data_IF_458125146851
#
_entry.id   IF_458125146851
#
_cell.length_a   1.000
_cell.length_b   1.000
_cell.length_c   1.000
_cell.angle_alpha   90.00
_cell.angle_beta   90.00
_cell.angle_gamma   90.00
#
_symmetry.space_group_name_H-M   'P 1'
#
loop_
_entity.id
_entity.type
_entity.pdbx_description
1 polymer ?
#
# COMPACT_ATOMS: atom_id res chain seq x y z
N UNK A 1 -2.34 -2.13 35.63
CA UNK A 1 -2.47 -2.47 34.19
C UNK A 1 -2.57 -1.63 33.01
N UNK A 2 -3.76 -0.87 32.90
CA UNK A 2 -3.91 -0.05 31.87
C UNK A 2 -2.88 0.36 31.50
N UNK A 3 -2.02 1.06 32.28
CA UNK A 3 -0.83 2.40 32.20
C UNK A 3 0.06 1.93 31.53
N UNK A 4 0.52 0.20 31.82
CA UNK A 4 1.45 -0.79 31.26
C UNK A 4 1.54 -0.70 29.74
N UNK A 5 -0.03 -1.25 29.16
CA UNK A 5 -0.32 -1.20 27.89
C UNK A 5 -0.58 0.38 27.48
N UNK A 6 -0.78 1.34 27.94
CA UNK A 6 -0.35 2.51 26.80
C UNK A 6 1.14 2.85 27.07
N UNK A 7 2.02 2.59 27.63
CA UNK A 7 3.64 2.41 27.74
C UNK A 7 3.87 1.72 26.14
N UNK A 8 3.39 0.90 26.58
CA UNK A 8 4.09 -0.29 25.56
C UNK A 8 3.59 0.34 24.07
N UNK A 9 2.31 0.81 23.68
CA UNK A 9 1.86 1.25 22.61
C UNK A 9 2.69 2.34 22.04
N UNK A 10 2.79 3.41 22.95
CA UNK A 10 4.11 4.25 22.46
C UNK A 10 5.37 4.03 22.42
N UNK A 11 5.91 3.11 22.89
CA UNK A 11 7.15 2.67 22.58
C UNK A 11 7.18 1.99 21.18
N UNK A 12 6.04 1.00 20.96
CA UNK A 12 5.92 0.63 19.69
C UNK A 12 5.52 1.54 18.75
N UNK A 13 4.97 2.74 18.49
CA UNK A 13 4.38 3.62 17.40
C UNK A 13 5.85 4.13 17.76
N UNK A 14 6.71 4.39 18.20
CA UNK A 14 8.13 4.96 18.68
C UNK A 14 9.13 4.13 17.92
N UNK A 15 9.38 3.00 18.01
CA UNK A 15 10.05 2.32 17.33
C UNK A 15 9.63 2.52 16.22
N UNK A 16 8.04 1.59 15.74
CA UNK A 16 7.78 2.23 14.26
C UNK A 16 8.27 2.99 13.00
N UNK A 17 7.69 4.56 14.02
CA UNK A 17 8.30 5.75 13.67
C UNK A 17 9.92 5.68 13.25
N UNK A 18 10.11 5.40 14.26
CA UNK A 18 12.08 4.72 14.22
C UNK A 18 12.71 3.77 12.79
N UNK A 19 12.02 2.70 12.87
CA UNK A 19 12.06 2.23 11.79
C UNK A 19 11.72 3.04 10.19
N UNK A 20 10.62 3.56 10.08
CA UNK A 20 10.53 4.18 9.31
C UNK A 20 10.78 5.70 8.82
N UNK A 21 11.84 6.14 10.20
CA UNK A 21 12.61 7.63 10.06
C UNK A 21 14.08 7.28 10.50
N UNK A 22 13.92 6.35 10.93
CA UNK A 22 15.73 5.49 12.13
C UNK A 22 16.24 4.86 10.98
N UNK A 23 16.97 5.27 9.66
CA UNK A 23 18.39 5.05 9.51
C UNK A 23 19.36 6.28 9.33
N UNK A 24 19.97 6.82 10.35
CA UNK A 24 21.05 7.61 10.25
C UNK A 24 20.40 9.39 10.49
N UNK A 25 20.06 9.63 11.37
CA UNK A 25 20.43 10.99 12.08
C UNK A 25 21.47 10.98 13.13
N UNK A 26 22.99 10.86 13.00
CA UNK A 26 23.91 10.60 13.73
C UNK A 26 23.88 12.52 14.14
N UNK A 27 23.41 12.61 15.02
CA UNK A 27 23.61 13.59 15.96
C UNK A 27 23.59 13.18 17.19
N UNK A 28 24.70 12.91 17.88
CA UNK A 28 25.34 13.16 19.27
C UNK A 28 24.74 14.37 20.20
N UNK A 29 23.57 14.56 20.81
CA UNK A 29 22.99 15.23 21.34
C UNK A 29 23.26 14.27 23.24
N UNK A 30 23.78 14.50 23.50
CA UNK A 30 24.24 13.75 25.06
C UNK A 30 22.85 14.33 26.07
N UNK A 31 21.69 13.54 25.54
CA UNK A 31 20.89 13.86 26.61
C UNK A 31 21.15 12.78 28.07
N UNK A 32 21.51 13.30 28.79
CA UNK A 32 21.71 13.21 30.57
C UNK A 32 20.27 13.24 30.89
N UNK A 33 19.70 11.24 30.87
CA UNK A 33 18.53 11.02 31.58
C UNK A 33 19.70 9.80 32.29
N UNK A 34 18.92 9.47 33.43
CA UNK A 34 19.69 8.30 33.72
C UNK A 34 18.48 7.15 33.71
N UNK A 35 18.87 6.71 32.36
CA UNK A 35 18.76 5.02 32.09
C UNK A 35 18.86 3.81 32.60
N UNK A 36 17.86 3.45 33.31
CA UNK A 36 17.40 2.53 33.95
C UNK A 36 17.94 1.18 32.74
N UNK A 37 18.76 0.85 32.71
CA UNK A 37 19.11 -0.80 31.97
C UNK A 37 18.25 -1.79 32.15
N UNK A 38 17.14 -1.85 31.80
CA UNK A 38 16.42 -3.10 31.76
C UNK A 38 16.24 -3.99 30.23
N UNK A 39 17.95 -4.34 30.46
CA UNK A 39 18.00 -5.26 29.38
C UNK A 39 17.25 -6.58 28.99
N UNK A 40 15.82 -6.26 28.59
CA UNK A 40 14.84 -6.99 28.19
C UNK A 40 15.33 -7.18 26.49
N UNK A 41 16.04 -8.31 25.87
CA UNK A 41 16.37 -7.90 24.48
C UNK A 41 14.81 -8.08 23.97
N UNK A 42 14.30 -7.06 23.40
CA UNK A 42 13.39 -7.38 22.27
C UNK A 42 13.30 -8.27 21.19
N UNK A 43 11.87 -9.10 21.24
CA UNK A 43 11.55 -9.69 20.30
C UNK A 43 12.22 -9.93 19.25
N UNK A 44 12.97 -10.90 18.51
CA UNK A 44 13.71 -11.18 17.53
C UNK A 44 12.82 -10.29 16.11
N UNK A 45 13.31 -9.66 14.85
CA UNK A 45 13.21 -9.24 13.98
C UNK A 45 12.61 -10.14 13.39
N UNK A 46 12.67 -11.34 13.28
CA UNK A 46 11.87 -12.25 12.24
C UNK A 46 10.78 -12.56 12.92
N UNK A 47 10.52 -12.42 14.00
CA UNK A 47 9.05 -12.67 14.55
C UNK A 47 8.51 -11.42 14.79
N UNK A 48 9.26 -10.06 14.18
CA UNK A 48 8.09 -8.87 14.30
C UNK A 48 7.84 -9.01 12.64
N UNK A 49 8.26 -9.53 11.78
CA UNK A 49 8.13 -9.74 10.29
C UNK A 49 7.32 -10.42 10.30
N UNK A 50 6.94 -11.57 10.92
CA UNK A 50 5.91 -12.81 11.12
C UNK A 50 4.52 -12.19 11.64
N UNK A 51 4.86 -11.47 12.35
CA UNK A 51 3.61 -10.76 13.34
C UNK A 51 3.14 -10.02 12.26
N UNK A 52 4.03 -8.99 11.54
CA UNK A 52 3.29 -7.88 11.02
C UNK A 52 3.31 -8.33 9.25
N UNK A 53 3.55 -10.01 9.08
CA UNK A 53 3.09 -10.56 7.92
C UNK A 53 1.57 -11.27 8.16
N UNK A 54 1.22 -11.89 9.01
CA UNK A 54 -0.31 -12.15 9.43
C UNK A 54 -0.90 -10.97 10.00
N UNK A 55 -0.69 -10.08 10.46
CA UNK A 55 -1.51 -8.94 10.52
C UNK A 55 -2.04 -8.38 9.43
N UNK A 56 -1.14 -7.94 8.24
CA UNK A 56 -1.31 -7.63 7.04
C UNK A 56 -2.12 -8.54 6.18
N UNK A 57 -2.52 -9.56 6.38
CA UNK A 57 -2.83 -10.69 5.75
C UNK A 57 -4.13 -10.64 5.93
N UNK A 58 -4.42 -10.61 7.66
CA UNK A 58 -5.71 -10.52 8.29
C UNK A 58 -6.49 -9.10 8.25
N UNK A 59 -5.53 -7.94 8.23
CA UNK A 59 -5.82 -6.48 7.52
C UNK A 59 -6.81 -6.54 5.78
N UNK A 60 -5.72 -6.93 5.33
CA UNK A 60 -6.17 -7.16 3.70
C UNK A 60 -7.70 -7.87 3.65
N UNK A 61 -7.97 -9.53 3.87
CA UNK A 61 -8.92 -9.67 4.08
C UNK A 61 -10.03 -8.99 4.61
N UNK A 62 -9.97 -8.53 5.56
CA UNK A 62 -11.12 -7.18 6.00
C UNK A 62 -11.61 -6.66 5.31
N UNK A 63 -10.12 -5.78 4.70
CA UNK A 63 -10.44 -4.66 3.83
C UNK A 63 -10.99 -5.27 2.20
N UNK A 64 -10.76 -6.33 1.65
CA UNK A 64 -10.87 -7.13 0.71
C UNK A 64 -12.28 -6.80 -0.65
N UNK A 65 -13.36 -6.49 0.41
CA UNK A 65 -14.65 -6.00 -0.27
C UNK A 65 -14.50 -4.58 -0.99
N UNK A 66 -13.67 -3.89 0.05
CA UNK A 66 -13.84 -2.46 -0.38
C UNK A 66 -12.87 -2.27 -1.86
N UNK A 67 -11.60 -3.07 -1.49
CA UNK A 67 -10.78 -3.15 -2.70
C UNK A 67 -11.25 -3.95 -3.75
N UNK A 68 -12.07 -5.16 -3.49
CA UNK A 68 -13.03 -5.20 -4.95
C UNK A 68 -13.63 -4.13 -5.66
N UNK A 69 -14.74 -3.57 -4.88
CA UNK A 69 -15.41 -2.34 -5.33
C UNK A 69 -14.07 -1.05 -6.15
N UNK A 70 -13.38 -1.08 -5.25
CA UNK A 70 -12.52 -0.22 -5.98
C UNK A 70 -12.45 -0.44 -7.34
N UNK A 71 -11.53 -1.84 -7.39
CA UNK A 71 -11.46 -2.28 -8.91
C UNK A 71 -12.24 -2.05 -9.94
N UNK A 72 -13.35 -2.75 -9.42
CA UNK A 72 -15.11 -2.94 -10.28
C UNK A 72 -15.41 -1.42 -10.60
N UNK A 73 -15.25 -0.38 -9.92
CA UNK A 73 -15.23 0.98 -9.76
C UNK A 73 -14.46 1.54 -11.38
N UNK A 74 -13.06 1.09 -11.09
CA UNK A 74 -12.17 1.89 -11.90
C UNK A 74 -12.46 0.95 -13.69
N UNK A 75 -12.26 -0.07 -13.32
CA UNK A 75 -12.32 -0.93 -14.48
C UNK A 75 -13.84 -0.73 -15.43
N UNK A 76 -14.70 -0.82 -14.72
CA UNK A 76 -16.34 -0.69 -15.13
C UNK A 76 -17.36 -0.01 -14.77
N UNK A 77 -16.88 1.30 -13.84
CA UNK A 77 -17.90 2.17 -12.95
C UNK A 77 -19.03 2.60 -14.12
N UNK A 78 -18.82 2.26 -15.58
CA UNK A 78 -19.86 3.08 -15.95
C UNK A 78 -20.76 2.33 -16.36
N UNK A 79 -21.16 1.06 -16.11
CA UNK A 79 -21.57 0.07 -15.70
C UNK A 79 -22.96 0.27 -14.40
N UNK A 80 -22.12 0.44 -13.62
CA UNK A 80 -23.44 1.35 -12.20
C UNK A 80 -23.03 2.78 -12.06
N UNK A 81 -23.45 3.35 -13.28
CA UNK A 81 -23.33 4.82 -12.92
C UNK A 81 -22.76 5.59 -12.30
N UNK A 82 -21.55 5.01 -12.27
CA UNK A 82 -20.86 5.80 -10.95
C UNK A 82 -20.97 5.41 -9.38
N UNK A 83 -21.71 4.81 -9.21
CA UNK A 83 -22.02 5.04 -8.18
C UNK A 83 -21.64 3.57 -7.49
N UNK A 84 -20.94 3.88 -5.96
CA UNK A 84 -20.06 3.06 -5.41
C UNK A 84 -21.11 1.88 -4.92
N UNK A 85 -22.90 2.42 -4.33
CA UNK A 85 -23.38 1.59 -3.59
C UNK A 85 -24.15 0.32 -4.82
N UNK A 86 -24.50 1.05 -5.89
CA UNK A 86 -24.86 0.77 -7.08
C UNK A 86 -23.70 -0.79 -7.54
N UNK A 87 -22.71 -0.48 -6.96
CA UNK A 87 -21.44 -1.62 -7.82
C UNK A 87 -21.98 -2.65 -6.95
N UNK A 88 -21.80 -2.45 -5.69
CA UNK A 88 -21.61 -3.28 -4.13
C UNK A 88 -22.95 -4.05 -4.66
N UNK A 89 -23.81 -3.27 -4.72
CA UNK A 89 -25.33 -4.24 -5.10
C UNK A 89 -25.39 -5.31 -6.40
N UNK A 90 -24.95 -4.60 -7.16
CA UNK A 90 -24.67 -5.42 -8.23
C UNK A 90 -23.66 -6.66 -8.50
N UNK A 91 -22.52 -6.55 -7.81
CA UNK A 91 -21.57 -7.74 -7.27
C UNK A 91 -22.01 -8.56 -6.47
N UNK A 92 -23.26 -8.56 -5.19
CA UNK A 92 -23.69 -9.14 -4.65
C UNK A 92 -24.98 -10.00 -5.44
N UNK A 93 -25.46 -9.00 -6.48
CA UNK A 93 -26.66 -9.78 -7.22
C UNK A 93 -25.83 -10.73 -8.34
N UNK A 94 -24.97 -10.37 -8.73
CA UNK A 94 -24.41 -10.75 -10.21
C UNK A 94 -23.69 -12.40 -9.56
N UNK A 95 -22.55 -11.94 -9.25
CA UNK A 95 -21.76 -12.59 -8.32
C UNK A 95 -21.95 -13.30 -7.01
N UNK A 96 -22.55 -13.16 -6.30
CA UNK A 96 -22.55 -13.23 -4.70
C UNK A 96 -22.15 -12.83 -3.78
N UNK A 97 -21.59 -12.44 -2.71
CA UNK A 97 -21.46 -12.41 -1.42
C UNK A 97 -19.88 -12.64 -1.51
N UNK A 98 -19.63 -14.13 -1.69
CA UNK A 98 -18.17 -14.53 -1.77
C UNK A 98 -17.44 -13.52 -2.82
N UNK A 99 -18.09 -13.38 -3.84
CA UNK A 99 -17.24 -12.72 -4.78
C UNK A 99 -16.44 -11.66 -4.22
N UNK A 100 -16.41 -10.74 -3.28
CA UNK A 100 -16.18 -10.01 -2.65
C UNK A 100 -14.57 -10.05 -2.26
N UNK A 101 -14.27 -11.04 -1.98
CA UNK A 101 -12.99 -11.93 -1.63
C UNK A 101 -12.25 -12.64 -2.52
N UNK A 102 -12.90 -12.34 -4.05
CA UNK A 102 -11.67 -12.75 -5.33
C UNK A 102 -10.66 -12.37 -5.48
N UNK A 103 -10.25 -12.83 -5.80
CA UNK A 103 -8.43 -12.16 -5.76
C UNK A 103 -7.60 -12.28 -4.60
N UNK A 104 -8.46 -12.16 -3.15
CA UNK A 104 -7.80 -11.97 -2.20
C UNK A 104 -6.57 -13.21 -1.76
N UNK A 105 -6.86 -14.44 -2.40
CA UNK A 105 -5.68 -15.17 -2.01
C UNK A 105 -4.23 -14.84 -3.03
N UNK A 106 -4.70 -14.73 -4.54
CA UNK A 106 -3.52 -13.74 -4.89
C UNK A 106 -2.51 -12.75 -4.04
N UNK A 107 -3.67 -11.81 -3.15
CA UNK A 107 -3.29 -10.93 -2.85
C UNK A 107 -2.32 -11.12 -1.49
N UNK A 108 -2.72 -12.57 -0.58
CA UNK A 108 -1.91 -12.91 0.33
C UNK A 108 -0.82 -13.58 0.06
N UNK A 109 -0.35 -14.56 -1.39
CA UNK A 109 0.66 -14.51 -1.66
C UNK A 109 1.79 -13.63 -1.85
N UNK A 110 1.17 -12.77 -2.94
CA UNK A 110 2.22 -11.18 -2.85
C UNK A 110 2.60 -10.63 -1.77
N UNK A 111 2.05 -10.81 -0.49
CA UNK A 111 2.81 -9.78 0.53
C UNK A 111 4.56 -10.44 0.93
N UNK A 112 4.11 -11.28 1.11
CA UNK A 112 5.57 -12.08 1.33
C UNK A 112 6.79 -11.95 0.41
N UNK A 113 6.81 -12.06 -0.62
CA UNK A 113 7.94 -11.95 -1.71
C UNK A 113 7.72 -10.32 -1.62
N UNK A 114 7.29 -9.50 -2.02
CA UNK A 114 6.99 -8.39 -2.09
C UNK A 114 7.54 -7.44 -1.13
N UNK A 115 7.40 -7.85 0.11
CA UNK A 115 8.15 -7.19 1.91
C UNK A 115 9.27 -7.66 1.57
N UNK A 116 9.44 -9.35 1.28
CA UNK A 116 11.07 -9.71 1.30
C UNK A 116 11.42 -9.30 0.28
N UNK A 117 11.60 -8.61 -0.71
CA UNK A 117 12.20 -7.90 -2.00
C UNK A 117 12.27 -6.74 -1.28
N UNK A 118 11.65 -5.82 -0.76
CA UNK A 118 11.87 -4.69 -0.36
C UNK A 118 13.03 -4.16 1.28
N UNK A 119 12.76 -5.18 2.06
CA UNK A 119 13.71 -5.34 3.17
C UNK A 119 15.56 -5.95 2.78
N UNK A 120 15.38 -6.39 1.81
CA UNK A 120 16.59 -6.83 0.99
C UNK A 120 17.45 -5.20 0.38
N UNK A 121 16.23 -4.88 -0.81
CA UNK A 121 16.56 -3.85 -1.72
C UNK A 121 16.94 -2.59 -0.90
N UNK A 122 16.04 -2.41 -0.05
CA UNK A 122 16.60 -0.46 0.74
C UNK A 122 17.68 -0.74 1.10
N UNK A 123 18.37 -1.69 2.05
CA UNK A 123 19.67 -1.45 2.53
C UNK A 123 21.01 -1.41 1.72
N UNK A 124 20.86 -2.31 0.37
CA UNK A 124 21.44 -2.56 -0.34
C UNK A 124 21.84 -1.43 -1.55
N UNK A 125 20.90 -0.77 -1.68
CA UNK A 125 20.07 0.75 -2.85
C UNK A 125 20.75 1.92 -1.66
N UNK A 126 20.36 1.76 -0.36
CA UNK A 126 20.85 2.96 0.06
C UNK A 126 22.51 3.16 0.45
N UNK A 127 22.89 2.17 0.58
CA UNK A 127 24.45 2.29 0.79
C UNK A 127 25.22 3.15 -0.34
N UNK A 128 24.50 2.67 -1.60
CA UNK A 128 25.09 3.45 -3.16
C UNK A 128 24.24 4.45 -3.25
N UNK A 129 23.25 4.58 -2.43
CA UNK A 129 22.37 6.12 -2.36
C UNK A 129 23.21 7.00 -1.54
N UNK A 130 24.18 6.94 -0.34
CA UNK A 130 24.43 7.60 0.50
C UNK A 130 25.67 8.06 -0.55
N UNK A 131 26.53 7.42 -1.33
CA UNK A 131 27.36 8.17 -2.13
C UNK A 131 26.94 9.21 -3.21
N UNK A 132 25.97 8.87 -3.41
CA UNK A 132 25.22 10.42 -4.44
C UNK A 132 24.48 11.46 -3.67
N UNK A 133 23.92 10.98 -2.37
CA UNK A 133 22.99 12.08 -1.79
C UNK A 133 24.04 11.78 -0.08
N UNK A 134 24.10 12.88 -0.06
CA UNK A 134 25.04 12.75 1.41
C UNK A 134 23.78 13.60 2.40
N UNK A 135 22.87 13.76 2.05
CA UNK A 135 21.30 14.11 3.43
C UNK A 135 21.34 13.01 3.29
N UNK A 136 20.71 12.93 5.19
CA UNK A 136 20.03 11.82 5.56
C UNK A 136 19.02 11.57 5.24
N UNK A 137 17.89 12.53 4.47
CA UNK A 137 16.88 12.44 4.84
C UNK A 137 16.21 12.39 3.34
N UNK A 138 17.06 13.28 2.12
CA UNK A 138 16.57 12.43 0.85
C UNK A 138 17.51 11.26 0.64
N UNK A 139 18.92 11.17 1.13
CA UNK A 139 19.15 9.04 0.65
C UNK A 139 18.12 8.26 1.01
N UNK A 140 17.52 8.46 2.19
CA UNK A 140 16.47 7.64 3.14
C UNK A 140 15.25 7.23 2.14
N UNK A 141 14.60 8.74 1.64
CA UNK A 141 13.39 8.59 0.85
C UNK A 141 13.51 7.93 -0.49
N UNK A 142 14.80 8.62 -0.80
CA UNK A 142 14.91 8.45 -2.92
C UNK A 142 15.63 6.50 -2.75
N UNK A 143 16.04 6.19 -1.49
CA UNK A 143 16.32 4.59 -1.62
C UNK A 143 15.05 3.94 -1.32
N UNK A 144 14.32 4.33 -0.17
CA UNK A 144 13.02 4.00 -0.02
C UNK A 144 12.32 3.68 -1.33
N UNK A 145 12.08 4.77 -2.19
CA UNK A 145 11.00 5.02 -3.31
C UNK A 145 11.69 3.96 -4.04
N UNK A 146 13.41 4.34 -4.41
CA UNK A 146 13.87 2.94 -5.39
C UNK A 146 13.84 1.15 -5.06
N UNK A 147 13.81 1.13 -3.84
CA UNK A 147 13.81 -0.23 -3.36
C UNK A 147 12.09 -0.21 -3.57
N UNK A 148 11.33 0.07 -3.46
CA UNK A 148 9.79 0.17 -3.58
C UNK A 148 9.37 -0.25 -5.06
N UNK A 149 10.08 0.67 -6.18
CA UNK A 149 10.12 0.31 -7.55
C UNK A 149 10.76 -0.83 -7.95
N UNK A 150 11.85 -1.33 -7.19
CA UNK A 150 12.20 -3.24 -7.86
C UNK A 150 11.16 -3.94 -7.14
N UNK A 151 10.61 -3.77 -5.59
CA UNK A 151 9.82 -4.66 -5.48
C UNK A 151 8.84 -4.65 -6.21
N UNK A 152 8.10 -3.63 -6.48
CA UNK A 152 6.92 -3.35 -7.51
C UNK A 152 6.95 -4.45 -8.85
N UNK A 153 8.31 -3.84 -9.21
CA UNK A 153 8.49 -3.94 -10.71
C UNK A 153 8.91 -5.88 -11.24
N UNK A 154 9.70 -6.39 -9.60
CA UNK A 154 9.57 -7.91 -9.83
C UNK A 154 8.33 -8.31 -9.27
N UNK A 155 7.03 -8.03 -8.78
CA UNK A 155 6.26 -8.55 -8.52
C UNK A 155 4.80 -8.19 -9.55
N UNK A 156 5.42 -7.60 -10.44
CA UNK A 156 4.48 -6.66 -11.43
C UNK A 156 3.55 -8.02 -12.03
N UNK A 157 4.17 -9.06 -12.53
CA UNK A 157 3.03 -9.76 -13.14
C UNK A 157 1.93 -10.83 -12.14
N UNK A 158 2.52 -10.60 -10.97
CA UNK A 158 1.33 -10.74 -9.98
C UNK A 158 0.30 -10.18 -9.93
N UNK A 159 0.81 -8.69 -9.78
CA UNK A 159 -0.26 -7.40 -9.29
C UNK A 159 -1.51 -7.50 -11.16
N UNK A 160 -1.00 -7.88 -12.06
CA UNK A 160 -1.63 -8.29 -13.46
C UNK A 160 -2.77 -8.83 -13.31
N UNK A 161 -1.51 -10.50 -13.15
CA UNK A 161 -3.08 -12.12 -12.57
C UNK A 161 -3.88 -11.60 -12.00
N UNK A 162 -3.97 -10.53 -10.64
CA UNK A 162 -4.25 -10.89 -9.44
C UNK A 162 -5.62 -9.64 -10.09
N UNK A 163 -5.36 -8.55 -10.52
CA UNK A 163 -6.58 -7.78 -11.12
C UNK A 163 -7.71 -8.32 -12.19
N UNK A 164 -7.22 -9.27 -12.85
CA UNK A 164 -7.77 -10.03 -13.87
C UNK A 164 -8.69 -11.00 -13.26
N UNK A 165 -8.12 -11.95 -12.46
CA UNK A 165 -8.96 -12.71 -11.69
C UNK A 165 -9.78 -12.23 -10.55
N UNK A 166 -9.23 -10.63 -10.29
CA UNK A 166 -10.73 -9.82 -9.56
C UNK A 166 -11.66 -9.71 -10.49
N UNK A 167 -10.87 -9.02 -11.59
CA UNK A 167 -12.24 -8.47 -12.80
C UNK A 167 -12.99 -8.97 -13.37
N UNK A 168 -12.73 -10.12 -13.72
CA UNK A 168 -13.17 -11.49 -14.81
C UNK A 168 -13.18 -12.67 -13.91
N UNK A 169 -14.75 -12.79 -13.67
CA UNK A 169 -14.77 -13.90 -13.02
C UNK A 169 -14.96 -15.53 -13.55
N UNK A 170 -14.47 -15.95 -13.62
CA UNK A 170 -14.33 -17.60 -14.18
C UNK A 170 -13.49 -17.89 -15.13
N UNK A 171 -12.59 -16.96 -15.52
CA UNK A 171 -11.74 -17.16 -16.54
C UNK A 171 -10.42 -17.58 -16.10
N UNK A 172 -10.15 -17.64 -15.09
CA UNK A 172 -8.98 -18.17 -14.63
C UNK A 172 -9.35 -19.17 -13.75
N UNK A 173 -8.60 -20.27 -13.58
CA UNK A 173 -8.96 -21.70 -11.98
C UNK A 173 -7.64 -21.27 -11.24
N UNK A 174 -6.95 -20.27 -11.43
CA UNK A 174 -5.80 -19.96 -10.42
C UNK A 174 -5.11 -19.20 -10.86
N UNK A 175 -3.56 -18.75 -9.58
CA UNK A 175 -3.11 -17.99 -10.41
C UNK A 175 -1.57 -18.44 -11.37
N UNK A 176 -1.77 -20.03 -11.07
CA UNK A 176 -0.71 -20.36 -12.61
C UNK A 176 -1.38 -20.60 -13.74
N UNK A 177 -2.87 -20.85 -13.70
CA UNK A 177 -3.39 -20.79 -14.57
C UNK A 177 -3.51 -19.15 -15.72
N UNK A 178 -3.82 -18.49 -14.99
CA UNK A 178 -3.69 -16.92 -15.15
C UNK A 178 -2.42 -16.43 -15.67
N UNK A 179 -0.90 -16.91 -15.15
CA UNK A 179 0.03 -16.50 -15.72
C UNK A 179 -0.12 -17.52 -17.06
N UNK A 180 -0.23 -18.94 -17.24
CA UNK A 180 0.11 -19.41 -18.43
C UNK A 180 -0.85 -18.96 -19.36
N UNK A 181 -2.57 -18.62 -19.08
CA UNK A 181 -3.40 -18.21 -19.70
C UNK A 181 -3.12 -16.64 -20.82
N UNK A 182 -2.67 -15.85 -20.07
CA UNK A 182 -2.23 -14.54 -20.18
C UNK A 182 -0.85 -14.37 -21.22
N UNK A 183 0.20 -15.47 -20.87
CA UNK A 183 1.50 -15.43 -21.66
C UNK A 183 1.24 -16.26 -23.07
N UNK A 184 0.46 -17.05 -23.30
CA UNK A 184 -0.05 -17.59 -24.26
C UNK A 184 -0.91 -17.06 -25.33
N UNK A 185 -1.82 -16.31 -24.49
CA UNK A 185 -2.71 -15.65 -25.47
C UNK A 185 -2.79 -14.26 -26.06
N UNK A 186 -1.98 -13.43 -25.13
CA UNK A 186 -1.80 -12.56 -25.29
C UNK A 186 -0.04 -12.29 -25.20
N UNK A 187 0.69 -13.03 -24.93
CA UNK A 187 2.06 -12.96 -24.98
C UNK A 187 2.55 -12.47 -23.92
N UNK A 188 4.18 -12.77 -23.15
CA UNK A 188 4.60 -12.59 -21.46
C UNK A 188 4.55 -11.13 -21.53
N UNK A 189 4.70 -10.44 -22.82
CA UNK A 189 4.44 -8.71 -22.37
C UNK A 189 3.64 -8.40 -21.62
N UNK A 190 2.48 -8.97 -22.19
CA UNK A 190 1.13 -8.93 -21.78
C UNK A 190 1.23 -8.36 -20.41
N UNK A 191 2.11 -9.54 -19.22
CA UNK A 191 2.28 -9.48 -17.75
C UNK A 191 3.00 -8.34 -17.46
N UNK A 192 3.78 -7.65 -18.21
CA UNK A 192 4.19 -6.45 -17.78
C UNK A 192 3.54 -5.10 -18.27
N UNK A 193 2.37 -5.05 -18.87
CA UNK A 193 1.64 -4.38 -19.30
C UNK A 193 1.14 -3.07 -18.39
N UNK A 194 1.88 -1.95 -18.50
CA UNK A 194 1.62 -0.60 -17.51
C UNK A 194 2.69 -0.76 -16.15
N UNK A 195 4.21 -1.30 -16.66
CA UNK A 195 4.61 -1.07 -15.25
C UNK A 195 5.76 -0.11 -15.28
N UNK A 196 5.71 0.54 -16.15
CA UNK A 196 6.51 1.79 -16.21
C UNK A 196 6.02 3.12 -15.11
N UNK A 197 4.62 2.82 -16.01
CA UNK A 197 3.63 3.56 -14.67
C UNK A 197 3.21 3.87 -13.53
N UNK A 198 3.73 2.23 -12.91
CA UNK A 198 3.63 1.41 -11.60
C UNK A 198 4.47 2.66 -10.90
N UNK A 199 5.85 2.37 -11.50
CA UNK A 199 6.47 3.79 -10.50
C UNK A 199 6.53 4.86 -10.84
N UNK A 200 5.83 5.34 -11.41
CA UNK A 200 5.82 6.85 -12.28
C UNK A 200 4.69 7.37 -10.86
N UNK A 201 3.66 6.50 -11.01
CA UNK A 201 2.83 7.14 -9.59
C UNK A 201 3.16 7.44 -8.23
N UNK A 202 4.47 6.12 -7.94
CA UNK A 202 5.19 6.46 -6.56
C UNK A 202 5.85 8.09 -6.97
N UNK A 203 6.01 8.38 -7.51
CA UNK A 203 6.53 9.87 -7.52
C UNK A 203 5.23 10.89 -7.11
N UNK A 204 4.54 11.25 -7.08
CA UNK A 204 3.71 12.49 -6.95
C UNK A 204 3.39 11.62 -5.40
N UNK A 205 2.67 10.07 -5.44
CA UNK A 205 1.89 9.59 -4.25
C UNK A 205 3.48 10.00 -3.30
N UNK A 206 4.61 9.90 -3.04
CA UNK A 206 5.43 10.01 -2.18
C UNK A 206 5.54 11.31 -2.01
N UNK A 207 5.38 12.12 -2.89
CA UNK A 207 5.79 13.72 -2.51
C UNK A 207 4.61 14.34 -2.26
N UNK A 208 3.46 13.88 -1.81
CA UNK A 208 2.32 14.95 -1.40
C UNK A 208 1.68 13.88 -0.08
N UNK A 209 2.56 12.79 0.18
CA UNK A 209 2.55 11.93 1.62
C UNK A 209 3.32 12.65 2.26
N UNK A 210 4.86 13.05 1.97
CA UNK A 210 5.29 13.74 2.87
C UNK A 210 5.80 15.44 2.78
N UNK A 211 5.15 15.91 1.95
CA UNK A 211 4.76 17.52 1.86
C UNK A 211 3.38 17.44 2.68
N UNK A 212 2.73 16.50 2.68
CA UNK A 212 1.48 16.88 4.15
C UNK A 212 1.58 16.40 5.21
N UNK A 213 2.43 15.47 5.63
CA UNK A 213 2.69 14.99 6.66
C UNK A 213 3.76 16.29 7.72
N UNK A 214 4.85 16.57 6.69
CA UNK A 214 5.56 17.84 7.33
C UNK A 214 5.04 19.09 7.46
N UNK A 215 4.21 19.45 6.73
CA UNK A 215 2.99 20.44 6.87
C UNK A 215 2.27 20.45 7.92
N UNK A 216 1.66 19.25 8.57
CA UNK A 216 0.92 18.99 8.95
C UNK A 216 1.31 18.82 10.72
N UNK A 217 2.28 18.68 10.94
CA UNK A 217 3.60 17.89 12.09
C UNK A 217 4.62 19.50 12.18
N UNK A 218 4.57 20.23 11.50
CA UNK A 218 5.06 21.57 11.73
C UNK A 218 4.03 22.43 11.94
N UNK A 219 2.78 22.48 12.06
CA UNK A 219 1.63 23.64 12.41
C UNK A 219 1.63 23.08 13.58
N UNK A 220 1.46 21.62 13.74
CA UNK A 220 0.84 20.97 15.36
C UNK A 220 2.07 21.51 16.20
N UNK A 221 2.99 21.23 16.11
CA UNK A 221 4.34 22.01 16.72
C UNK A 221 4.15 23.54 16.88
N UNK A 222 4.02 24.48 15.92
CA UNK A 222 3.67 26.38 15.99
C UNK A 222 2.77 26.46 16.88
N UNK A 223 1.60 25.14 17.02
CA UNK A 223 0.69 25.68 17.69
C UNK A 223 0.68 25.27 19.29
N UNK A 224 1.33 24.06 19.39
CA UNK A 224 1.16 23.04 20.40
C UNK A 224 2.58 23.36 21.42
N UNK A 225 3.68 23.80 20.73
CA UNK A 225 4.83 24.14 21.57
C UNK A 225 5.62 23.02 20.98
N UNK A 226 4.61 21.84 21.48
CA UNK A 226 5.34 20.18 21.58
C UNK A 226 5.43 19.27 20.75
N UNK A 227 6.39 18.18 20.67
CA UNK A 227 6.44 17.54 19.72
C UNK A 227 4.81 16.36 19.27
N UNK A 228 4.93 16.11 18.17
CA UNK A 228 3.51 15.55 18.16
C UNK A 228 3.44 14.57 18.96
N UNK A 229 2.70 13.57 18.94
CA UNK A 229 2.04 12.42 19.95
C UNK A 229 2.07 11.37 18.80
N UNK A 230 2.36 9.88 19.52
CA UNK A 230 2.07 8.99 18.69
C UNK A 230 0.57 8.99 17.94
N UNK A 231 -0.14 9.42 18.82
CA UNK A 231 -1.84 9.82 18.10
C UNK A 231 -1.94 10.62 16.98
N UNK A 232 -1.57 11.43 17.48
CA UNK A 232 -0.85 12.94 16.81
C UNK A 232 -0.56 12.36 14.92
N UNK A 233 0.69 11.12 15.44
CA UNK A 233 1.60 11.15 14.17
C UNK A 233 0.42 10.06 13.40
N UNK A 234 -0.33 9.31 14.12
CA UNK A 234 -1.36 8.53 12.85
C UNK A 234 -2.32 8.87 12.60
N UNK A 235 -2.94 10.02 13.19
CA UNK A 235 -3.74 11.56 12.21
C UNK A 235 -3.08 11.74 11.17
N UNK A 236 -2.29 12.41 11.58
CA UNK A 236 -1.11 12.93 10.30
C UNK A 236 -1.22 11.94 9.21
N UNK A 237 -0.76 10.83 9.66
CA UNK A 237 -0.32 9.88 8.59
C UNK A 237 -1.56 9.53 7.75
N UNK A 238 -2.74 9.38 8.52
CA UNK A 238 -3.93 9.10 7.85
C UNK A 238 -4.35 9.87 6.85
N UNK A 239 -4.48 11.46 7.46
CA UNK A 239 -4.80 12.65 6.39
C UNK A 239 -3.51 12.68 5.66
N UNK A 240 -2.06 12.45 5.97
CA UNK A 240 -1.18 12.46 4.40
C UNK A 240 -1.76 11.27 3.78
N UNK A 241 -2.01 10.47 4.27
CA UNK A 241 -2.00 9.17 3.43
C UNK A 241 -3.56 9.55 2.46
N UNK A 242 -4.98 10.12 2.86
CA UNK A 242 -5.56 10.27 1.93
C UNK A 242 -5.41 11.07 1.08
N UNK A 243 -4.91 12.42 0.80
CA UNK A 243 -4.45 13.59 0.08
C UNK A 243 -3.70 12.58 -0.91
N UNK A 244 -2.23 12.48 -0.64
CA UNK A 244 -1.68 11.26 -1.60
C UNK A 244 -2.12 10.33 -2.50
N UNK A 245 -3.08 9.80 -1.86
CA UNK A 245 -3.86 8.59 -2.42
C UNK A 245 -4.62 9.42 -3.72
N UNK A 246 -5.20 10.49 -3.35
CA UNK A 246 -5.97 11.24 -4.19
C UNK A 246 -5.52 12.01 -5.06
N UNK A 247 -4.04 12.52 -4.52
CA UNK A 247 -3.01 13.29 -5.67
C UNK A 247 -2.22 12.21 -6.66
N UNK A 248 -2.60 10.94 -6.64
CA UNK A 248 -2.06 10.08 -7.19
C UNK A 248 -3.20 9.11 -8.01
N UNK A 249 -4.23 9.36 -7.72
CA UNK A 249 -5.18 8.76 -8.22
C UNK A 249 -5.51 8.48 -9.46
N UNK A 250 -5.32 9.82 -10.27
CA UNK A 250 -5.53 9.80 -11.85
C UNK A 250 -4.78 8.56 -12.68
N UNK A 251 -3.40 8.43 -11.75
CA UNK A 251 -2.14 7.88 -12.70
C UNK A 251 -2.63 6.19 -12.21
N UNK A 252 -3.08 6.03 -10.87
CA UNK A 252 -3.45 4.73 -10.49
C UNK A 252 -4.77 4.32 -10.85
N UNK A 253 -5.97 5.19 -11.34
CA UNK A 253 -6.83 4.34 -12.53
C UNK A 253 -6.25 4.36 -13.77
N UNK A 254 -5.75 5.04 -13.97
CA UNK A 254 -5.08 4.77 -16.06
C UNK A 254 -4.23 3.58 -15.75
N UNK A 255 -3.77 3.29 -14.95
CA UNK A 255 -2.83 2.13 -14.67
C UNK A 255 -3.66 0.82 -14.64
N UNK A 256 -4.65 1.05 -13.47
CA UNK A 256 -5.84 -0.64 -13.46
C UNK A 256 -6.30 -0.28 -14.94
N UNK A 257 -6.62 0.82 -15.67
CA UNK A 257 -7.41 0.27 -16.62
C UNK A 257 -6.42 -0.24 -17.44
N UNK A 258 -5.37 0.38 -17.99
CA UNK A 258 -4.45 -0.88 -18.72
C UNK A 258 -4.46 -1.91 -18.50
N UNK A 259 -4.24 -2.05 -17.24
CA UNK A 259 -3.92 -3.49 -16.60
C UNK A 259 -5.00 -4.40 -17.10
N UNK A 260 -6.39 -3.92 -16.98
CA UNK A 260 -7.38 -4.75 -17.34
C UNK A 260 -7.94 -5.15 -18.24
N UNK A 261 -7.68 -3.91 -19.70
CA UNK A 261 -7.59 -3.93 -21.02
C UNK A 261 -7.05 -5.32 -21.66
N UNK A 262 -7.52 -6.24 -22.79
CA UNK A 262 -7.34 -7.05 -23.45
C UNK A 262 -7.80 -8.26 -22.54
N UNK A 263 -9.13 -8.08 -21.34
CA UNK A 263 -8.84 -9.37 -20.66
C UNK A 263 -10.52 -9.49 -20.55
N UNK A 264 -11.11 -11.06 -20.55
CA UNK A 264 -12.64 -10.87 -20.46
C UNK A 264 -13.39 -10.51 -21.47
N UNK A 265 -13.35 -9.84 -22.89
CA UNK A 265 -14.16 -9.20 -23.87
C UNK A 265 -13.84 -7.51 -23.76
N UNK A 266 -12.69 -7.58 -22.92
CA UNK A 266 -12.70 -6.14 -22.85
C UNK A 266 -11.55 -5.43 -24.46
N UNK A 267 -11.81 -4.59 -24.65
CA UNK A 267 -10.76 -4.13 -26.05
C UNK A 267 -9.54 -3.35 -25.66
N UNK A 268 -8.57 -3.12 -26.08
CA UNK A 268 -7.37 -2.65 -26.21
C UNK A 268 -7.47 -1.36 -26.79
N UNK A 269 -8.04 -0.41 -25.80
CA UNK A 269 -8.25 0.78 -26.58
C UNK A 269 -6.94 1.83 -25.92
N UNK A 270 -6.37 1.41 -25.23
CA UNK A 270 -5.08 2.59 -25.12
C UNK A 270 -3.43 1.72 -25.27
N UNK A 271 -2.29 2.57 -25.62
CA UNK A 271 -1.09 2.04 -25.53
C UNK A 271 -0.32 2.58 -24.50
N UNK A 272 -0.60 3.70 -24.27
CA UNK A 272 -0.33 4.50 -23.31
C UNK A 272 -1.01 5.41 -22.02
N UNK A 273 -0.80 5.44 -20.71
CA UNK A 273 -1.15 6.03 -20.06
C UNK A 273 -1.86 7.19 -20.23
N UNK A 274 -0.94 8.08 -21.03
CA UNK A 274 -1.27 9.37 -21.61
C UNK A 274 -2.36 9.52 -22.12
N UNK A 275 -2.59 8.45 -22.93
CA UNK A 275 -4.27 8.23 -23.75
C UNK A 275 -4.61 8.02 -23.25
N UNK A 276 -4.70 6.92 -22.22
CA UNK A 276 -5.80 6.29 -21.28
C UNK A 276 -6.48 7.71 -20.03
N UNK A 277 -5.69 8.59 -20.10
CA UNK A 277 -6.42 9.88 -18.95
C UNK A 277 -6.73 10.66 -19.96
N UNK A 278 -5.80 10.73 -21.57
CA UNK A 278 -6.60 11.64 -22.28
C UNK A 278 -8.16 11.60 -22.76
N UNK A 279 -8.53 10.06 -22.87
CA UNK A 279 -9.43 9.25 -23.18
C UNK A 279 -10.55 9.36 -22.22
N UNK A 280 -10.28 9.13 -21.28
CA UNK A 280 -10.97 9.07 -20.08
C UNK A 280 -12.07 10.06 -19.76
N UNK A 281 -10.52 11.58 -19.46
CA UNK A 281 -11.45 13.02 -19.53
C UNK A 281 -12.58 12.92 -20.63
N UNK A 282 -12.03 12.96 -21.97
CA UNK A 282 -13.31 13.22 -23.03
C UNK A 282 -14.27 12.34 -23.30
N UNK A 283 -14.53 10.97 -22.05
CA UNK A 283 -15.66 9.99 -22.20
C UNK A 283 -16.50 10.53 -21.21
N UNK A 284 -15.57 10.68 -19.78
CA UNK A 284 -16.45 10.87 -18.42
C UNK A 284 -15.91 12.28 -17.88
N UNK A 285 -15.34 12.93 -18.38
CA UNK A 285 -14.64 14.39 -17.46
C UNK A 285 -13.73 14.01 -17.19
N UNK A 286 -13.32 14.81 -15.71
CA UNK A 286 -12.01 14.59 -14.65
C UNK A 286 -12.06 14.10 -13.73
N UNK A 287 -13.67 13.90 -13.09
CA UNK A 287 -14.35 13.20 -12.63
C UNK A 287 -14.06 11.61 -12.70
N UNK A 288 -14.06 10.98 -13.99
CA UNK A 288 -14.01 9.71 -14.01
C UNK A 288 -12.50 9.36 -13.86
N UNK A 289 -11.77 10.02 -13.54
CA UNK A 289 -9.82 9.40 -13.38
C UNK A 289 -10.28 9.31 -11.97
N UNK A 290 -11.54 9.91 -11.29
CA UNK A 290 -11.42 9.74 -9.61
C UNK A 290 -12.36 8.76 -9.33
N UNK A 291 -12.95 7.74 -10.21
CA UNK A 291 -14.07 6.60 -9.90
C UNK A 291 -13.40 5.48 -9.21
N UNK A 292 -14.00 5.55 -7.47
CA UNK A 292 -13.25 4.40 -6.56
C UNK A 292 -12.31 5.02 -5.94
N UNK A 293 -12.15 6.23 -5.99
CA UNK A 293 -11.01 7.26 -5.10
C UNK A 293 -11.75 6.89 -3.31
N UNK A 294 -12.66 7.61 -3.59
CA UNK A 294 -13.35 7.74 -2.08
C UNK A 294 -13.34 6.01 -1.44
N UNK A 295 -13.98 5.03 -1.86
CA UNK A 295 -13.87 3.43 -1.74
C UNK A 295 -12.30 3.26 -1.05
N UNK A 296 -11.03 3.68 -2.03
CA UNK A 296 -9.85 3.74 -1.58
C UNK A 296 -9.21 4.72 -0.46
N UNK A 297 -10.02 5.76 -0.27
CA UNK A 297 -9.52 6.04 0.88
C UNK A 297 -10.48 5.84 1.87
N UNK A 298 -11.60 5.27 2.45
CA UNK A 298 -12.38 4.96 3.23
C UNK A 298 -11.79 3.56 3.48
N UNK A 299 -11.08 2.73 3.09
CA UNK A 299 -10.66 1.48 3.18
C UNK A 299 -9.46 1.67 4.38
N UNK A 300 -8.46 2.96 3.91
CA UNK A 300 -7.38 3.13 4.78
C UNK A 300 -7.46 3.03 5.99
N UNK A 301 -8.39 3.37 6.46
CA UNK A 301 -8.67 3.86 8.31
C UNK A 301 -8.71 2.36 8.73
N UNK A 302 -9.74 1.61 8.14
CA UNK A 302 -9.79 0.64 9.01
C UNK A 302 -8.83 -0.22 8.60
N UNK A 303 -8.18 -0.56 7.73
CA UNK A 303 -6.45 -1.62 6.97
C UNK A 303 -5.74 -1.11 8.29
N UNK A 304 -5.52 0.06 8.18
CA UNK A 304 -4.39 0.47 9.41
C UNK A 304 -5.03 0.60 11.32
N UNK A 305 -6.16 0.56 11.05
CA UNK A 305 -6.36 -0.35 12.71
C UNK A 305 -6.33 -1.40 13.07
N UNK A 306 -6.55 -2.11 11.92
CA UNK A 306 -7.34 -3.68 12.10
C UNK A 306 -5.50 -3.94 11.84
N UNK A 307 -4.35 -3.42 11.46
CA UNK A 307 -2.77 -3.93 11.02
C UNK A 307 -2.01 -3.82 12.28
N UNK A 308 -2.66 -2.76 12.77
CA UNK A 308 -1.91 -1.86 14.32
C UNK A 308 -2.61 -3.27 15.74
N UNK A 309 -3.87 -3.04 15.03
CA UNK A 309 -4.59 -3.90 16.50
C UNK A 309 -4.48 -5.21 16.59
N UNK A 310 -3.67 -6.06 15.28
CA UNK A 310 -3.47 -7.37 15.11
C UNK A 310 -2.13 -7.66 15.59
N UNK A 311 -1.08 -6.38 15.10
CA UNK A 311 0.23 -6.23 15.80
C UNK A 311 0.27 -6.34 17.36
N UNK A 312 -0.37 -5.61 17.96
CA UNK A 312 -0.49 -5.40 19.22
C UNK A 312 -1.03 -6.91 20.06
N UNK A 313 -1.44 -7.60 19.50
CA UNK A 313 -2.26 -8.76 19.93
C UNK A 313 -0.82 -10.43 19.77
N UNK A 314 -0.77 -9.99 18.37
CA UNK A 314 -0.06 -10.99 17.45
C UNK A 314 1.72 -10.95 18.13
N UNK A 315 1.89 -9.66 18.30
CA UNK A 315 3.26 -9.48 18.54
C UNK A 315 3.80 -10.41 20.13
N UNK A 316 3.03 -10.11 21.18
CA UNK A 316 3.02 -10.62 22.43
C UNK A 316 2.92 -12.02 22.73
N UNK A 317 1.60 -12.44 21.69
CA UNK A 317 1.14 -14.36 21.54
C UNK A 317 1.94 -15.00 20.85
N UNK A 318 2.97 -14.28 19.70
CA UNK A 318 4.23 -15.43 19.21
C UNK A 318 5.55 -15.67 20.04
N UNK A 319 5.54 -14.20 20.92
CA UNK A 319 6.41 -14.01 21.70
C UNK A 319 6.98 -15.00 22.76
N UNK A 320 5.10 -15.43 23.36
CA UNK A 320 5.00 -16.02 24.76
C UNK A 320 5.22 -17.36 24.24
N UNK A 321 4.92 -17.26 22.95
CA UNK A 321 5.01 -19.34 22.23
C UNK A 321 6.22 -19.39 21.29
N UNK A 322 6.86 -19.17 21.37
CA UNK A 322 8.38 -19.34 20.40
C UNK A 322 9.51 -18.46 21.25
N UNK A 323 9.66 -17.92 22.37
CA UNK A 323 10.48 -17.09 22.95
C UNK A 323 10.06 -17.85 24.53
#
# INVERSE_FOLDING_TARGET
KIDAQRTDFALFADDWMHYASADDLGTSHASTHPTTKATTKGPPTWLNGLAGAISAAISRTAVAPLERLRFQMITDGAKYGGSSLACLRGIAAEEGVRAFWRGNGVNMIRIFPQNGLMFFAKPAIGKKMKAFVPDPFYGSMLSGMAAGCVSASAIYPLDVVRLRMTTTPGLYKGVIDGFKTIAAKEGPAALFRGIAYANLWAVPYTGALFATADFLKAQYSARTGARPTALVGVAVGAVAGAVSTTVGFPLESARRKMQAQGTGGRPVLYSSIWGCIAGTVKTGGIGALYTGCAANVVKMAPAQAITFGCMTVIVPALTDALV
#
